data_IF_765762691927
#
_entry.id   IF_765762691927
#
_cell.length_a   1.000
_cell.length_b   1.000
_cell.length_c   1.000
_cell.angle_alpha   90.00
_cell.angle_beta   90.00
_cell.angle_gamma   90.00
#
_symmetry.space_group_name_H-M   'P 1'
#
loop_
_entity.id
_entity.type
_entity.pdbx_description
1 polymer ?
#
# COMPACT_ATOMS: atom_id res chain seq x y z
N UNK A 1 -52.47 14.94 10.37
CA UNK A 1 -51.30 15.01 9.39
C UNK A 1 -50.70 15.68 10.47
N UNK A 2 -49.66 14.36 10.50
CA UNK A 2 -48.47 14.11 11.70
C UNK A 2 -46.94 14.22 10.85
N UNK A 3 -46.52 15.36 11.38
CA UNK A 3 -44.77 15.65 10.84
C UNK A 3 -44.06 14.32 11.88
N UNK A 4 -43.54 13.57 10.97
CA UNK A 4 -42.46 12.50 12.25
C UNK A 4 -40.92 13.85 11.87
N UNK A 5 -40.41 14.26 12.31
CA UNK A 5 -38.95 14.60 12.69
C UNK A 5 -38.27 14.02 12.58
N UNK A 6 -37.44 13.31 11.27
CA UNK A 6 -36.24 12.71 11.22
C UNK A 6 -35.48 13.34 11.97
N UNK A 7 -35.34 13.04 13.20
CA UNK A 7 -33.78 13.35 13.84
C UNK A 7 -32.52 12.58 12.82
N UNK A 8 -32.06 13.41 12.29
CA UNK A 8 -30.77 12.84 11.48
C UNK A 8 -30.16 12.51 12.37
N UNK A 9 -29.46 11.14 12.79
CA UNK A 9 -28.16 10.53 13.39
C UNK A 9 -27.08 11.24 12.52
N UNK A 10 -26.57 12.59 12.63
CA UNK A 10 -25.57 12.84 11.94
C UNK A 10 -24.59 12.24 12.72
N UNK A 11 -24.15 11.08 13.04
CA UNK A 11 -22.90 10.80 12.90
C UNK A 11 -22.18 11.09 11.26
N UNK A 12 -21.70 12.39 11.40
CA UNK A 12 -20.84 12.90 10.48
C UNK A 12 -19.36 12.35 11.12
N UNK A 13 -18.76 11.40 10.97
CA UNK A 13 -17.26 11.02 11.18
C UNK A 13 -16.50 12.42 11.25
N UNK A 14 -16.41 13.11 12.44
CA UNK A 14 -15.55 14.28 12.62
C UNK A 14 -13.94 13.38 12.43
N UNK A 15 -13.58 13.04 11.40
CA UNK A 15 -11.82 12.49 11.28
C UNK A 15 -11.01 13.68 12.51
N UNK A 16 -10.87 13.52 12.95
CA UNK A 16 -9.74 14.17 14.07
C UNK A 16 -8.37 14.88 12.94
N UNK A 17 -7.86 16.18 13.61
CA UNK A 17 -6.83 16.65 12.08
C UNK A 17 -5.46 15.34 12.81
N UNK A 18 -5.11 15.20 13.85
CA UNK A 18 -4.62 13.73 14.13
C UNK A 18 -4.76 12.31 13.59
N UNK A 19 -6.51 11.61 13.01
CA UNK A 19 -6.53 10.66 12.35
C UNK A 19 -6.13 11.04 11.05
N UNK A 20 -6.17 12.11 10.13
CA UNK A 20 -5.68 12.33 9.10
C UNK A 20 -4.61 12.59 8.69
N UNK A 21 -3.30 13.15 10.08
CA UNK A 21 -2.22 13.20 9.68
C UNK A 21 -1.33 12.12 9.79
N UNK A 22 -2.16 10.59 10.65
CA UNK A 22 -1.44 9.64 10.94
C UNK A 22 -1.46 9.27 9.18
N UNK A 23 -2.98 9.08 8.55
CA UNK A 23 -3.35 8.38 7.38
C UNK A 23 -2.23 8.69 6.56
N UNK A 24 -2.33 10.38 6.28
CA UNK A 24 -1.48 11.14 5.47
C UNK A 24 0.27 10.85 5.34
N UNK A 25 0.57 10.44 6.57
CA UNK A 25 2.24 10.26 6.81
C UNK A 25 2.32 8.65 6.62
N UNK A 26 1.32 7.37 6.94
CA UNK A 26 1.56 6.46 6.40
C UNK A 26 1.68 6.44 5.01
N UNK A 27 0.50 7.03 4.10
CA UNK A 27 0.46 7.47 2.88
C UNK A 27 1.84 8.02 2.32
N UNK A 28 2.61 9.30 2.65
CA UNK A 28 3.71 9.27 2.03
C UNK A 28 5.13 8.17 2.15
N UNK A 29 4.97 7.87 3.56
CA UNK A 29 5.73 6.50 3.68
C UNK A 29 5.34 5.39 2.78
N UNK A 30 4.27 4.89 2.52
CA UNK A 30 4.01 4.00 1.50
C UNK A 30 4.81 4.28 0.13
N UNK A 31 3.87 5.66 -0.33
CA UNK A 31 4.14 6.61 -1.58
C UNK A 31 6.23 6.50 -1.62
N UNK A 32 6.78 7.13 -0.73
CA UNK A 32 8.16 7.21 -1.03
C UNK A 32 8.54 5.74 -0.82
N UNK A 33 8.56 4.52 -0.18
CA UNK A 33 8.73 3.69 -0.32
C UNK A 33 8.79 2.67 -2.07
N UNK A 34 7.91 3.20 -2.37
CA UNK A 34 7.43 2.87 -3.55
C UNK A 34 8.12 3.19 -4.59
N UNK A 35 8.65 4.66 -4.62
CA UNK A 35 9.27 5.29 -5.41
C UNK A 35 10.49 5.12 -5.46
N UNK A 36 11.29 4.85 -4.05
CA UNK A 36 12.57 4.34 -3.95
C UNK A 36 12.67 2.99 -4.13
N UNK A 37 11.62 1.99 -4.03
CA UNK A 37 11.64 0.33 -4.17
C UNK A 37 11.74 0.47 -5.86
N UNK A 38 10.92 1.06 -6.55
CA UNK A 38 10.78 0.98 -7.97
C UNK A 38 12.18 1.47 -8.82
N UNK A 39 12.14 2.61 -8.19
CA UNK A 39 13.27 3.87 -9.17
C UNK A 39 14.43 3.44 -8.83
N UNK A 40 14.99 2.58 -7.72
CA UNK A 40 16.29 2.13 -7.31
C UNK A 40 16.14 0.45 -7.45
N UNK A 41 15.02 -0.38 -7.88
CA UNK A 41 15.26 -2.02 -8.20
C UNK A 41 16.29 -2.20 -8.85
N UNK A 42 17.41 -1.16 -9.63
CA UNK A 42 17.92 -2.15 -10.75
C UNK A 42 17.31 -3.37 -11.90
N UNK A 43 16.79 -2.88 -12.69
CA UNK A 43 16.07 -4.22 -12.86
C UNK A 43 17.01 -5.13 -13.95
N UNK A 44 17.97 -4.52 -14.00
CA UNK A 44 18.91 -5.80 -14.64
C UNK A 44 19.10 -7.00 -13.49
N UNK A 45 19.53 -6.66 -12.19
CA UNK A 45 19.91 -7.26 -11.37
C UNK A 45 19.33 -8.61 -10.48
N UNK A 46 17.87 -7.94 -10.79
CA UNK A 46 16.52 -8.24 -10.34
C UNK A 46 16.12 -9.46 -11.86
N UNK A 47 16.43 -9.10 -12.52
CA UNK A 47 16.23 -10.26 -13.87
C UNK A 47 17.10 -11.25 -13.65
N UNK A 48 18.60 -10.68 -13.98
CA UNK A 48 19.82 -11.61 -13.65
C UNK A 48 20.02 -12.73 -12.27
N UNK A 49 19.06 -12.28 -11.33
CA UNK A 49 18.97 -13.24 -10.12
C UNK A 49 17.88 -14.04 -10.36
N UNK A 50 16.66 -13.45 -10.80
CA UNK A 50 15.51 -14.57 -11.40
C UNK A 50 16.33 -15.49 -12.40
N UNK A 51 16.94 -15.06 -13.67
CA UNK A 51 17.37 -15.93 -14.12
C UNK A 51 18.68 -16.89 -13.72
N UNK A 52 19.29 -16.59 -12.97
CA UNK A 52 20.10 -17.82 -11.53
C UNK A 52 19.34 -18.55 -10.76
N UNK A 53 18.47 -17.86 -10.17
CA UNK A 53 17.38 -18.43 -9.19
C UNK A 53 16.42 -19.86 -10.47
N UNK A 54 16.35 -19.23 -11.51
CA UNK A 54 15.79 -20.95 -12.18
C UNK A 54 17.09 -21.88 -12.56
N UNK A 55 17.86 -21.18 -12.71
CA UNK A 55 19.27 -22.40 -12.86
C UNK A 55 19.59 -23.41 -11.56
N UNK A 56 19.47 -22.80 -10.64
CA UNK A 56 19.67 -23.58 -8.96
C UNK A 56 18.82 -24.17 -8.46
N UNK A 57 16.99 -23.47 -9.09
CA UNK A 57 15.92 -24.54 -9.11
C UNK A 57 15.87 -25.70 -10.10
N UNK A 58 16.67 -26.06 -11.02
CA UNK A 58 16.94 -27.22 -11.41
C UNK A 58 17.28 -28.10 -11.12
N UNK A 59 16.77 -29.00 -10.21
CA UNK A 59 17.45 -29.89 -9.47
C UNK A 59 17.75 -31.29 -10.78
N UNK A 60 18.63 -31.47 -10.25
CA UNK A 60 19.11 -32.59 -11.27
C UNK A 60 18.66 -33.93 -10.90
N UNK A 61 17.80 -34.19 -12.49
CA UNK A 61 16.80 -35.37 -12.06
C UNK A 61 18.65 -36.51 -13.04
N UNK A 62 18.66 -37.01 -11.79
CA UNK A 62 19.49 -38.65 -11.73
C UNK A 62 19.37 -38.95 -10.64
#
# INVERSE_FOLDING_TARGET
MTTRSINSVGNSATHSAAQAAVAAFAAILLGTFLLYGVGFAQPQQIHDAAHDTRHSFAFPCH
#
